data_IF_756671893212
#
_entry.id   IF_756671893212
#
_cell.length_a   1.000
_cell.length_b   1.000
_cell.length_c   1.000
_cell.angle_alpha   90.00
_cell.angle_beta   90.00
_cell.angle_gamma   90.00
#
_symmetry.space_group_name_H-M   'P 1'
#
loop_
_entity.id
_entity.type
_entity.pdbx_description
1 polymer ?
#
# COMPACT_ATOMS: atom_id res chain seq x y z
N UNK A 1 17.45 -11.39 -0.04
CA UNK A 1 16.47 -10.69 -1.12
C UNK A 1 16.78 -11.04 -2.21
N UNK A 2 17.38 -10.97 -3.43
CA UNK A 2 18.38 -10.17 -4.22
C UNK A 2 17.59 -8.79 -4.59
N UNK A 3 18.91 -8.01 -4.99
CA UNK A 3 18.74 -6.66 -4.57
C UNK A 3 18.69 -5.99 -3.50
N UNK A 4 18.90 -6.56 -2.39
CA UNK A 4 18.56 -5.69 -1.23
C UNK A 4 20.14 -5.90 -0.83
N UNK A 5 20.59 -5.42 -0.20
CA UNK A 5 22.05 -5.17 0.47
C UNK A 5 21.57 -5.94 2.25
N UNK A 6 21.56 -7.60 2.75
CA UNK A 6 20.89 -7.92 3.51
C UNK A 6 22.05 -7.16 4.93
N UNK A 7 23.21 -7.33 4.69
CA UNK A 7 24.06 -7.19 5.69
C UNK A 7 24.06 -5.62 6.01
N UNK A 8 23.13 -4.52 5.53
CA UNK A 8 22.75 -3.56 6.25
C UNK A 8 21.48 -3.38 6.21
N UNK A 9 20.44 -4.26 6.18
CA UNK A 9 19.18 -4.66 6.66
C UNK A 9 19.00 -5.18 7.99
N UNK A 10 19.36 -4.41 9.30
CA UNK A 10 19.55 -4.41 10.50
C UNK A 10 17.72 -4.43 10.93
N UNK A 11 17.43 -5.49 11.60
CA UNK A 11 16.34 -5.28 12.28
C UNK A 11 16.48 -4.42 13.62
N UNK A 12 15.42 -3.30 13.21
CA UNK A 12 15.59 -2.39 14.82
C UNK A 12 14.99 -3.46 16.15
N UNK A 13 16.33 -3.26 16.94
CA UNK A 13 15.87 -3.96 18.22
C UNK A 13 14.99 -2.74 18.92
N UNK A 14 13.66 -3.11 19.06
CA UNK A 14 12.75 -2.23 19.42
C UNK A 14 12.61 -2.76 21.08
N UNK A 15 13.09 -3.19 21.95
CA UNK A 15 13.34 -4.04 22.95
C UNK A 15 14.27 -2.80 23.50
N UNK A 16 15.51 -2.57 22.92
CA UNK A 16 16.42 -1.50 23.47
C UNK A 16 15.66 -0.01 23.18
N UNK A 17 15.04 -0.12 22.24
CA UNK A 17 14.48 1.53 21.93
C UNK A 17 13.87 2.25 22.88
N UNK A 18 12.61 0.79 22.86
CA UNK A 18 11.15 1.22 24.14
C UNK A 18 10.75 0.49 25.16
N UNK A 19 11.90 -0.55 25.60
CA UNK A 19 11.41 -0.88 26.72
C UNK A 19 10.38 -1.79 27.00
N UNK A 20 9.76 -2.44 25.65
CA UNK A 20 8.35 -3.19 25.93
C UNK A 20 8.88 -4.49 25.51
N UNK A 21 8.02 -5.60 26.17
CA UNK A 21 7.51 -6.86 25.05
C UNK A 21 7.49 -6.43 24.40
N UNK A 22 8.41 -7.73 23.09
CA UNK A 22 7.75 -7.93 21.97
C UNK A 22 6.48 -8.38 21.52
N UNK A 23 5.48 -8.11 20.60
CA UNK A 23 4.49 -8.39 20.36
C UNK A 23 4.73 -9.97 19.84
N UNK A 24 4.03 -10.86 20.30
CA UNK A 24 4.03 -12.22 19.57
C UNK A 24 2.89 -12.50 18.57
N UNK A 25 2.30 -11.38 17.89
CA UNK A 25 1.66 -11.61 17.19
C UNK A 25 2.05 -10.36 15.89
N UNK A 26 1.99 -11.21 14.69
CA UNK A 26 2.44 -10.56 13.38
C UNK A 26 1.57 -9.26 13.11
N UNK A 27 1.72 -8.21 13.30
CA UNK A 27 1.42 -7.12 11.97
C UNK A 27 0.57 -7.60 10.84
N UNK A 28 0.10 -7.18 11.00
CA UNK A 28 -1.31 -7.88 9.52
C UNK A 28 -1.51 -6.57 8.30
N UNK A 29 -1.08 -6.30 7.08
CA UNK A 29 -0.71 -5.46 6.14
C UNK A 29 -1.40 -5.68 5.04
N UNK A 30 -2.29 -4.70 4.98
CA UNK A 30 -2.81 -4.66 3.50
C UNK A 30 -2.03 -4.30 2.09
N UNK A 31 -2.00 -4.30 1.53
CA UNK A 31 -1.16 -3.48 0.24
C UNK A 31 -2.34 -3.80 -0.88
N UNK A 32 -2.58 -2.21 -1.24
CA UNK A 32 -3.17 -1.60 -2.51
C UNK A 32 -2.59 -1.19 -3.66
N UNK A 33 -3.09 -1.38 -4.78
CA UNK A 33 -2.09 -0.70 -6.00
C UNK A 33 -2.66 0.26 -7.26
N UNK A 34 -2.56 0.81 -7.27
CA UNK A 34 -3.50 1.65 -8.53
C UNK A 34 -3.18 1.81 -9.70
N UNK A 35 -2.89 0.14 -10.53
CA UNK A 35 -2.92 0.11 -11.73
C UNK A 35 -3.43 -1.50 -12.47
N UNK A 36 -4.01 -1.39 -13.44
CA UNK A 36 -4.23 -2.70 -14.26
C UNK A 36 -3.45 -3.03 -15.52
N UNK A 37 -2.34 -2.54 -15.90
CA UNK A 37 -1.50 -2.53 -16.85
C UNK A 37 -0.52 -3.84 -16.23
N UNK A 38 -0.39 -5.20 -17.43
CA UNK A 38 0.53 -5.87 -16.79
C UNK A 38 1.44 -6.02 -15.93
N UNK A 39 2.32 -5.31 -16.89
CA UNK A 39 4.11 -4.58 -15.82
C UNK A 39 3.63 -3.25 -15.75
N UNK A 40 2.69 -3.23 -14.29
CA UNK A 40 2.02 -2.14 -13.18
C UNK A 40 3.33 -1.90 -12.44
N UNK A 41 4.04 -0.58 -12.22
CA UNK A 41 5.29 -0.57 -11.59
C UNK A 41 5.07 0.16 -10.73
N UNK A 42 3.50 0.51 -10.13
CA UNK A 42 2.92 0.55 -8.51
C UNK A 42 2.37 -0.75 -8.20
N UNK A 43 2.50 -2.27 -8.89
CA UNK A 43 2.22 -3.16 -8.57
C UNK A 43 3.66 -3.75 -7.88
N UNK A 44 4.44 -3.77 -8.70
CA UNK A 44 6.13 -4.19 -8.83
C UNK A 44 6.47 -3.45 -7.00
N UNK A 45 6.65 -1.93 -7.34
CA UNK A 45 6.70 -1.35 -5.76
C UNK A 45 6.11 -2.03 -4.69
N UNK A 46 4.95 -2.59 -4.81
CA UNK A 46 3.97 -3.18 -3.89
C UNK A 46 4.52 -3.94 -3.37
N UNK A 47 4.89 -5.13 -4.13
CA UNK A 47 5.45 -6.35 -4.35
C UNK A 47 6.72 -6.19 -3.02
N UNK A 48 8.13 -5.18 -3.79
CA UNK A 48 8.68 -5.06 -3.45
C UNK A 48 8.77 -4.82 -1.90
N UNK A 49 7.87 -3.57 -1.70
CA UNK A 49 7.68 -3.19 -0.39
C UNK A 49 7.14 -4.52 0.78
N UNK A 50 6.25 -5.33 0.28
CA UNK A 50 5.92 -6.65 0.69
C UNK A 50 6.73 -7.55 1.22
N UNK A 51 7.62 -7.54 0.40
CA UNK A 51 9.03 -8.58 0.52
C UNK A 51 10.14 -7.81 1.81
N UNK A 52 9.65 -6.82 2.00
CA UNK A 52 10.44 -6.17 2.87
C UNK A 52 9.91 -6.19 4.64
N UNK A 53 8.58 -5.68 4.18
CA UNK A 53 7.54 -6.24 5.10
C UNK A 53 7.45 -7.12 5.89
N UNK A 54 7.35 -8.82 5.03
CA UNK A 54 7.21 -9.71 5.08
C UNK A 54 8.81 -10.32 5.99
N UNK A 55 10.01 -9.77 5.28
CA UNK A 55 10.98 -10.15 6.18
C UNK A 55 11.22 -9.42 7.66
N UNK A 56 10.59 -8.32 8.06
CA UNK A 56 10.46 -7.51 8.94
C UNK A 56 9.32 -8.50 9.95
N UNK A 57 8.87 -9.15 9.50
CA UNK A 57 8.04 -10.63 10.02
C UNK A 57 6.50 -10.27 10.69
N UNK A 58 6.11 -9.19 9.12
CA UNK A 58 4.72 -8.93 8.68
C UNK A 58 3.78 -9.89 8.05
N UNK A 59 2.27 -10.09 8.58
CA UNK A 59 1.53 -10.99 7.59
C UNK A 59 1.32 -10.15 6.99
N UNK A 60 1.76 -9.96 5.51
CA UNK A 60 1.29 -9.07 3.86
C UNK A 60 0.44 -9.82 3.24
N UNK A 61 -0.60 -9.08 2.43
CA UNK A 61 -1.69 -9.55 1.76
C UNK A 61 -1.89 -8.34 0.69
N UNK A 62 -1.70 -8.67 -0.61
CA UNK A 62 -1.77 -7.68 -1.43
C UNK A 62 -3.01 -7.87 -2.88
N UNK A 63 -3.87 -6.84 -2.78
CA UNK A 63 -5.51 -6.92 -3.19
C UNK A 63 -4.86 -6.73 -4.62
N UNK A 64 -5.55 -7.36 -5.45
CA UNK A 64 -5.81 -7.61 -6.99
C UNK A 64 -6.69 -6.45 -7.31
N UNK A 65 -6.67 -5.44 -7.93
CA UNK A 65 -8.09 -4.72 -8.31
C UNK A 65 -8.30 -5.24 -9.86
N UNK A 66 -8.10 -6.46 -10.53
CA UNK A 66 -8.93 -6.85 -11.72
C UNK A 66 -10.32 -6.97 -11.35
N UNK A 67 -10.58 -7.12 -11.89
CA UNK A 67 -12.30 -7.11 -11.98
C UNK A 67 -13.37 -6.36 -10.90
N UNK A 68 -12.35 -5.02 -9.74
CA UNK A 68 -12.99 -4.23 -9.18
C UNK A 68 -13.95 -3.50 -10.41
N UNK A 69 -15.13 -3.18 -9.94
CA UNK A 69 -16.17 -2.47 -10.52
C UNK A 69 -15.98 -1.26 -10.01
N UNK A 70 -16.54 -0.31 -10.73
CA UNK A 70 -16.65 1.22 -10.76
C UNK A 70 -17.73 1.07 -9.52
N UNK A 71 -17.55 2.06 -7.88
CA UNK A 71 -18.27 2.64 -7.26
C UNK A 71 -19.62 2.90 -8.10
N UNK A 72 -21.10 2.95 -7.50
CA UNK A 72 -22.28 3.12 -7.91
C UNK A 72 -22.56 2.24 -9.07
N UNK A 73 -21.96 1.33 -9.54
CA UNK A 73 -21.94 0.60 -11.04
C UNK A 73 -22.71 -0.87 -10.69
N UNK A 74 -22.57 -0.99 -9.50
CA UNK A 74 -23.54 -2.22 -8.53
C UNK A 74 -23.22 -2.30 -7.46
N UNK A 75 -23.83 -3.37 -6.62
CA UNK A 75 -24.35 -3.83 -5.64
C UNK A 75 -22.75 -4.07 -4.54
N UNK A 76 -23.16 -3.86 -3.35
CA UNK A 76 -21.48 -3.99 -2.66
C UNK A 76 -21.46 -5.45 -3.01
N UNK A 77 -22.37 -6.40 -2.96
CA UNK A 77 -21.93 -7.89 -2.70
C UNK A 77 -21.41 -8.60 -3.76
N UNK A 78 -20.97 -7.50 -4.54
CA UNK A 78 -19.99 -8.40 -5.81
C UNK A 78 -18.71 -8.88 -5.28
N UNK A 79 -18.44 -10.23 -5.74
CA UNK A 79 -16.64 -10.57 -5.13
C UNK A 79 -15.69 -9.67 -4.91
N UNK A 80 -15.52 -9.37 -5.72
CA UNK A 80 -14.36 -8.65 -5.54
C UNK A 80 -14.68 -7.24 -4.50
N UNK A 81 -15.77 -6.85 -4.46
CA UNK A 81 -15.70 -5.51 -3.45
C UNK A 81 -15.75 -6.25 -2.13
N UNK A 82 -16.25 -7.61 -1.63
CA UNK A 82 -16.29 -8.14 -0.69
C UNK A 82 -15.01 -8.56 -0.21
N UNK A 83 -14.15 -9.20 -1.26
CA UNK A 83 -12.91 -9.30 -0.90
C UNK A 83 -11.72 -8.05 -0.77
N UNK A 84 -12.10 -7.25 -1.06
CA UNK A 84 -10.95 -5.87 -0.75
C UNK A 84 -11.72 -5.43 0.67
N UNK A 85 -13.07 -5.60 1.04
CA UNK A 85 -13.91 -5.03 2.32
C UNK A 85 -13.49 -5.93 3.54
N UNK A 86 -13.15 -7.65 3.15
CA UNK A 86 -12.40 -8.59 3.83
C UNK A 86 -11.17 -8.34 4.84
N UNK A 87 -10.53 -8.32 3.15
CA UNK A 87 -8.79 -8.04 3.52
C UNK A 87 -8.71 -6.19 4.50
N UNK A 88 -9.44 -5.23 3.83
CA UNK A 88 -9.45 -4.36 4.89
C UNK A 88 -9.90 -4.62 6.21
N UNK A 89 -10.86 -5.35 6.83
CA UNK A 89 -11.48 -5.37 7.91
C UNK A 89 -10.33 -6.42 8.91
N UNK A 90 -9.34 -7.09 7.90
CA UNK A 90 -8.70 -7.85 8.51
C UNK A 90 -7.74 -7.60 9.04
N UNK A 91 -7.26 -5.87 8.26
CA UNK A 91 -5.91 -5.51 8.32
C UNK A 91 -5.65 -4.67 9.75
N UNK A 92 -4.34 -4.38 9.64
CA UNK A 92 -4.24 -3.16 11.52
C UNK A 92 -3.52 -2.51 10.91
N UNK A 93 -3.26 -2.68 9.56
CA UNK A 93 -1.97 -1.16 8.63
C UNK A 93 -2.42 -1.38 7.35
N UNK A 94 -2.13 -0.76 6.55
CA UNK A 94 -2.39 -0.39 5.05
C UNK A 94 -1.14 0.50 4.41
N UNK A 95 -1.00 -0.45 3.06
CA UNK A 95 -0.13 0.31 2.22
C UNK A 95 -0.94 0.80 0.74
N UNK A 96 -1.16 2.04 0.60
CA UNK A 96 -1.24 2.59 -0.90
C UNK A 96 -0.49 2.93 -1.80
N UNK A 97 -0.55 2.41 -2.97
CA UNK A 97 0.85 2.86 -4.05
C UNK A 97 -0.06 2.90 -5.18
N UNK A 98 -0.35 4.43 -5.31
CA UNK A 98 -0.51 4.52 -6.88
C UNK A 98 0.25 5.21 -7.95
N UNK A 99 0.13 5.05 -9.42
CA UNK A 99 0.93 5.71 -10.02
C UNK A 99 0.27 7.46 -9.87
N UNK A 100 1.28 8.04 -10.27
CA UNK A 100 0.72 9.35 -10.17
C UNK A 100 0.46 9.88 -12.04
N UNK A 101 -0.58 10.48 -12.35
CA UNK A 101 -1.59 10.57 -13.66
C UNK A 101 -1.97 12.17 -13.47
N UNK A 102 -1.91 12.57 -14.33
CA UNK A 102 -1.63 14.54 -14.88
C UNK A 102 -1.82 14.69 -13.01
N UNK A 103 -1.11 14.72 -12.43
CA UNK A 103 -0.57 15.69 -10.74
C UNK A 103 -1.98 14.64 -9.67
N UNK A 104 -2.29 13.85 -10.22
CA UNK A 104 -2.95 13.19 -9.21
C UNK A 104 -2.70 11.47 -8.67
N UNK A 105 -3.78 10.56 -7.92
CA UNK A 105 -3.82 9.18 -7.46
C UNK A 105 -4.67 8.42 -9.11
N UNK A 106 -4.47 7.73 -9.34
CA UNK A 106 -5.74 6.71 -10.63
C UNK A 106 -6.90 6.58 -10.32
N UNK A 107 -7.91 6.39 -10.64
CA UNK A 107 -9.10 5.94 -10.46
C UNK A 107 -9.33 4.57 -9.93
N UNK A 108 -8.46 3.92 -10.50
CA UNK A 108 -8.02 2.53 -10.03
C UNK A 108 -7.73 2.70 -8.50
N UNK A 109 -7.18 3.50 -8.25
CA UNK A 109 -6.75 3.85 -6.72
C UNK A 109 -7.68 4.08 -6.01
N UNK A 110 -8.04 5.26 -6.75
CA UNK A 110 -9.57 5.59 -5.95
C UNK A 110 -11.11 5.19 -5.94
N UNK A 111 -11.23 3.92 -6.52
CA UNK A 111 -12.19 3.00 -6.70
C UNK A 111 -11.95 2.17 -5.36
N UNK A 112 -10.97 1.89 -5.60
CA UNK A 112 -10.73 0.94 -4.00
C UNK A 112 -10.76 1.34 -2.68
N UNK A 113 -10.71 2.66 -2.55
CA UNK A 113 -11.03 3.65 -1.52
C UNK A 113 -12.41 3.82 -1.15
N UNK A 114 -13.11 3.79 -2.62
CA UNK A 114 -14.46 4.22 -2.60
C UNK A 114 -15.17 3.02 -1.93
N UNK A 115 -14.89 1.84 -2.39
CA UNK A 115 -15.64 0.67 -2.15
C UNK A 115 -15.36 0.12 -0.31
N UNK A 116 -14.35 0.48 0.31
CA UNK A 116 -14.00 0.57 1.37
C UNK A 116 -15.06 1.14 2.32
N UNK A 117 -15.87 0.70 3.37
CA UNK A 117 -17.09 1.22 3.79
C UNK A 117 -16.71 2.36 4.80
N UNK A 118 -17.27 3.06 4.87
CA UNK A 118 -17.14 4.10 5.77
C UNK A 118 -17.46 4.01 7.82
N UNK A 119 -18.67 2.64 7.60
CA UNK A 119 -18.86 2.20 8.94
C UNK A 119 -19.20 0.82 8.61
N UNK A 120 -19.12 -0.13 9.43
CA UNK A 120 -19.63 -1.20 9.88
C UNK A 120 -19.98 -1.71 11.21
N UNK A 121 -21.30 -1.44 11.54
CA UNK A 121 -23.09 -1.77 12.55
C UNK A 121 -21.58 -0.31 13.40
N UNK A 122 -21.65 0.83 12.87
CA UNK A 122 -21.07 2.01 13.35
C UNK A 122 -20.13 2.31 13.79
N UNK A 123 -18.72 1.78 13.44
CA UNK A 123 -17.55 2.03 13.71
C UNK A 123 -16.86 1.74 11.97
N UNK A 124 -15.95 3.00 11.95
CA UNK A 124 -15.58 3.11 10.60
C UNK A 124 -14.54 1.44 10.58
N UNK A 125 -13.99 1.15 9.58
CA UNK A 125 -13.36 0.13 9.33
C UNK A 125 -11.83 0.54 9.16
N UNK A 126 -11.77 1.53 9.15
CA UNK A 126 -10.01 2.44 8.97
C UNK A 126 -9.62 3.01 10.33
N UNK A 127 -10.46 3.43 10.84
CA UNK A 127 -10.54 4.71 12.16
C UNK A 127 -9.20 4.07 12.76
N UNK A 128 -8.08 4.66 13.04
CA UNK A 128 -6.96 4.20 14.09
C UNK A 128 -6.09 3.67 13.30
N UNK A 129 -6.13 2.92 12.37
CA UNK A 129 -5.23 1.73 11.51
C UNK A 129 -4.14 2.87 10.93
N UNK A 130 -2.92 2.25 11.31
CA UNK A 130 -1.85 3.08 10.45
C UNK A 130 -1.60 2.91 8.91
N UNK A 131 -1.27 3.81 7.91
CA UNK A 131 -0.97 4.00 6.97
C UNK A 131 0.13 4.26 6.32
N UNK A 132 0.65 3.54 5.38
CA UNK A 132 1.55 3.94 4.76
C UNK A 132 1.22 4.53 3.17
N UNK A 133 2.28 5.83 2.29
CA UNK A 133 1.87 5.93 1.14
C UNK A 133 3.15 5.80 0.29
N UNK A 134 2.93 5.68 -1.09
CA UNK A 134 3.64 5.38 -1.76
C UNK A 134 3.46 5.94 -3.40
N UNK A 135 3.98 6.52 -4.38
CA UNK A 135 3.36 6.70 -5.47
C UNK A 135 4.82 6.72 -6.55
N UNK A 136 4.43 5.66 -7.55
CA UNK A 136 5.32 5.74 -8.95
C UNK A 136 4.75 6.83 -10.48
N UNK A 137 5.85 7.47 -10.65
CA UNK A 137 5.50 8.17 -11.93
C UNK A 137 6.89 7.86 -13.16
N UNK A 138 6.33 8.37 -14.24
CA UNK A 138 6.92 8.19 -15.43
C UNK A 138 7.86 9.24 -15.72
N UNK A 139 8.09 9.95 -15.28
CA UNK A 139 8.77 11.52 -14.92
C UNK A 139 8.89 11.76 -13.75
N UNK A 140 10.07 13.08 -13.80
CA UNK A 140 10.61 13.34 -12.79
C UNK A 140 10.48 13.50 -11.45
N UNK A 141 10.39 13.03 -10.43
CA UNK A 141 10.03 13.12 -8.96
C UNK A 141 9.22 14.29 -8.57
N UNK A 142 8.18 13.33 -8.75
CA UNK A 142 6.51 14.49 -7.66
C UNK A 142 6.23 13.74 -6.63
N UNK A 143 5.44 14.65 -5.44
CA UNK A 143 4.75 14.05 -5.04
C UNK A 143 2.74 14.22 -4.76
N UNK A 144 2.49 14.74 -5.97
CA UNK A 144 1.29 15.08 -5.69
C UNK A 144 -0.16 13.85 -5.37
N UNK A 145 0.37 12.62 -5.80
CA UNK A 145 -0.21 11.57 -5.59
C UNK A 145 -0.43 11.33 -4.49
N UNK A 146 1.01 11.28 -3.65
CA UNK A 146 1.04 10.52 -1.84
C UNK A 146 0.43 11.49 -1.07
N UNK A 147 0.50 13.18 -1.61
CA UNK A 147 -0.27 14.32 -0.95
C UNK A 147 -1.60 14.16 -0.63
N UNK A 148 -1.89 13.75 -2.02
CA UNK A 148 -4.01 13.09 -2.09
C UNK A 148 -4.57 12.00 -1.15
N UNK A 149 -3.04 11.00 -1.46
CA UNK A 149 -3.51 9.45 -0.23
C UNK A 149 -3.67 9.93 1.09
N UNK A 150 -2.31 10.84 1.55
CA UNK A 150 -3.18 11.20 2.75
C UNK A 150 -3.79 11.84 2.93
N UNK A 151 -4.61 12.46 2.65
CA UNK A 151 -5.40 13.66 2.86
C UNK A 151 -6.80 12.54 2.75
N UNK A 152 -6.60 11.71 1.54
CA UNK A 152 -7.88 10.31 2.21
C UNK A 152 -8.02 9.48 3.31
N UNK A 153 -6.24 9.20 3.71
CA UNK A 153 -6.05 8.83 4.87
C UNK A 153 -6.46 9.08 6.01
N UNK A 154 -6.24 10.57 6.18
CA UNK A 154 -7.34 11.48 6.94
C UNK A 154 -8.46 11.58 7.23
N UNK A 155 -8.87 11.52 6.03
CA UNK A 155 -10.54 11.26 5.58
C UNK A 155 -11.21 10.28 6.20
N UNK A 156 -10.05 8.89 5.92
CA UNK A 156 -10.66 7.37 6.68
C UNK A 156 -10.17 7.50 8.01
N UNK A 157 -9.69 8.43 8.50
CA UNK A 157 -9.01 8.57 9.79
C UNK A 157 -8.65 7.09 10.53
N UNK A 158 -6.90 7.60 9.35
CA UNK A 158 -5.94 6.36 9.55
C UNK A 158 -5.37 7.32 9.91
N UNK A 159 -4.06 6.30 10.56
CA UNK A 159 -3.00 7.27 11.00
C UNK A 159 -1.60 7.04 10.10
N UNK A 160 -1.79 8.14 9.40
CA UNK A 160 -0.64 8.01 8.35
C UNK A 160 0.36 7.72 8.95
N UNK A 161 1.78 7.67 8.84
CA UNK A 161 2.92 7.46 9.04
C UNK A 161 3.74 9.05 8.25
N UNK A 162 4.65 9.82 8.92
CA UNK A 162 5.39 10.79 8.55
C UNK A 162 5.86 10.17 7.28
N UNK A 163 6.38 9.32 6.90
CA UNK A 163 7.35 8.82 5.56
C UNK A 163 6.58 8.47 4.40
N UNK A 164 6.81 8.91 3.46
CA UNK A 164 6.34 8.56 2.10
C UNK A 164 7.59 7.88 1.13
N UNK A 165 6.88 7.48 -0.02
CA UNK A 165 7.90 6.63 -1.01
C UNK A 165 7.48 7.38 -2.24
N UNK A 166 8.21 7.42 -3.30
CA UNK A 166 8.05 8.66 -4.36
C UNK A 166 9.20 7.88 -5.37
N UNK A 167 8.97 6.76 -6.51
CA UNK A 167 9.77 6.29 -7.37
C UNK A 167 9.38 7.45 -8.64
N UNK A 168 10.33 8.50 -9.13
CA UNK A 168 10.54 8.46 -10.22
C UNK A 168 10.87 7.47 -11.43
N UNK A 169 10.92 8.21 -12.32
CA UNK A 169 11.36 6.74 -13.78
C UNK A 169 10.83 5.84 -13.59
N UNK A 170 9.98 5.08 -12.94
CA UNK A 170 9.62 4.03 -12.43
C UNK A 170 10.15 2.87 -13.35
N UNK A 171 9.80 3.14 -14.53
CA UNK A 171 10.64 2.09 -15.66
C UNK A 171 11.82 1.79 -15.97
N UNK A 172 12.71 2.45 -14.94
CA UNK A 172 14.39 2.37 -15.03
C UNK A 172 14.39 1.67 -13.94
N UNK A 173 13.61 1.52 -12.87
CA UNK A 173 14.03 1.00 -11.41
C UNK A 173 13.98 0.19 -11.33
N UNK A 174 13.13 -0.91 -12.73
CA UNK A 174 12.74 -2.53 -11.98
C UNK A 174 13.56 -3.34 -13.77
N UNK A 175 14.32 -4.21 -13.12
CA UNK A 175 14.44 -5.25 -13.78
C UNK A 175 13.82 -6.45 -14.93
N UNK A 176 14.03 -6.98 -15.55
CA UNK A 176 12.98 -7.41 -16.59
C UNK A 176 12.09 -8.92 -15.32
N UNK A 177 12.33 -8.89 -14.83
CA UNK A 177 12.11 -9.90 -13.54
C UNK A 177 11.27 -9.19 -12.42
N UNK A 178 10.97 -8.04 -12.74
CA UNK A 178 9.69 -6.83 -12.05
C UNK A 178 10.60 -6.65 -10.43
N UNK A 179 12.09 -6.79 -10.10
CA UNK A 179 12.62 -6.57 -9.25
C UNK A 179 12.83 -5.26 -9.34
N UNK A 180 13.30 -4.63 -8.05
CA UNK A 180 13.87 -3.21 -7.96
C UNK A 180 15.40 -3.15 -8.54
N UNK A 181 15.66 -2.63 -8.84
CA UNK A 181 17.43 -2.54 -9.08
C UNK A 181 17.84 -1.77 -7.63
N UNK A 182 18.93 -2.26 -7.49
CA UNK A 182 20.14 -1.64 -6.45
C UNK A 182 20.32 -0.15 -6.72
N UNK A 183 19.90 0.45 -6.05
CA UNK A 183 20.49 2.49 -5.75
C UNK A 183 21.77 2.42 -5.70
N UNK A 184 22.33 3.31 -6.72
CA UNK A 184 23.81 3.85 -6.52
C UNK A 184 24.38 4.43 -5.04
#
# INVERSE_FOLDING_TARGET
>A
MPNVDEDLFRPIDLQALLDVPRSIQKPRVLMLYGSLRERSYSRLATEEAARILRRLGAEVRIYNPSGLPLPDSTSADHAKVQELRDLSIWSEAQVWCSPERHGSMTGVMKAQIDWLPLSAGGVRTTQGRTLAVMQVSGGSQSFNAVNQLRLLGRWMRMVTIPNQSSVAKAFNEFDEAGRMKPSP
#
